data_IF_827762853685
#
_entry.id   IF_827762853685
#
_cell.length_a   1.000
_cell.length_b   1.000
_cell.length_c   1.000
_cell.angle_alpha   90.00
_cell.angle_beta   90.00
_cell.angle_gamma   90.00
#
_symmetry.space_group_name_H-M   'P 1'
#
loop_
_entity.id
_entity.type
_entity.pdbx_description
1 polymer ?
#
# COMPACT_ATOMS: atom_id res chain seq x y z
N UNK A 1 -31.12 -5.04 11.19
CA UNK A 1 -29.56 -6.08 11.77
C UNK A 1 -29.15 -6.22 10.68
N UNK A 2 -28.13 -6.09 10.04
CA UNK A 2 -27.39 -6.07 8.54
C UNK A 2 -26.26 -6.99 9.68
N UNK A 3 -26.93 -8.78 9.17
CA UNK A 3 -25.75 -9.81 9.59
C UNK A 3 -24.06 -9.49 8.29
N UNK A 4 -23.65 -9.17 9.06
CA UNK A 4 -22.56 -8.94 8.48
C UNK A 4 -21.61 -10.27 8.50
N UNK A 5 -21.39 -10.87 7.59
CA UNK A 5 -20.51 -11.93 6.89
C UNK A 5 -18.86 -11.73 7.24
N UNK A 6 -18.18 -11.84 8.27
CA UNK A 6 -16.55 -11.77 7.68
C UNK A 6 -16.37 -13.05 7.91
N UNK A 7 -15.73 -12.96 6.37
CA UNK A 7 -14.43 -13.81 5.78
C UNK A 7 -13.38 -13.61 5.74
N UNK A 8 -12.79 -14.55 6.70
CA UNK A 8 -11.38 -14.95 6.65
C UNK A 8 -10.55 -15.57 5.78
N UNK A 9 -9.78 -14.34 4.70
CA UNK A 9 -9.23 -14.84 3.86
C UNK A 9 -8.11 -15.04 4.04
N UNK A 10 -7.00 -15.72 3.93
CA UNK A 10 -5.74 -15.76 4.09
C UNK A 10 -4.83 -14.54 3.30
N UNK A 11 -4.08 -14.02 3.58
CA UNK A 11 -2.79 -13.34 3.01
C UNK A 11 -2.76 -13.63 1.25
N UNK A 12 -2.65 -14.73 0.84
CA UNK A 12 -2.46 -15.14 -0.22
C UNK A 12 -3.65 -15.05 -1.21
N UNK A 13 -4.46 -15.45 -0.84
CA UNK A 13 -5.57 -15.42 -1.45
C UNK A 13 -6.48 -14.31 -1.63
N UNK A 14 -6.08 -13.66 -1.23
CA UNK A 14 -6.38 -12.08 -0.65
C UNK A 14 -5.51 -11.46 -1.96
N UNK A 15 -3.99 -12.18 -1.80
CA UNK A 15 -3.17 -11.01 -2.94
C UNK A 15 -3.60 -11.96 -4.38
N UNK A 16 -4.27 -13.25 -4.49
CA UNK A 16 -4.68 -13.52 -5.79
C UNK A 16 -6.13 -12.83 -6.47
N UNK A 17 -7.47 -12.66 -5.49
CA UNK A 17 -8.25 -11.60 -5.37
C UNK A 17 -7.76 -10.52 -6.06
N UNK A 18 -6.78 -9.78 -5.81
CA UNK A 18 -6.30 -8.24 -5.72
C UNK A 18 -5.94 -8.57 -7.27
N UNK A 19 -5.23 -9.19 -7.57
CA UNK A 19 -4.13 -9.78 -8.99
C UNK A 19 -5.65 -9.89 -9.75
N UNK A 20 -6.49 -10.77 -10.11
CA UNK A 20 -7.58 -10.57 -10.65
C UNK A 20 -8.45 -9.40 -10.57
N UNK A 21 -8.74 -8.86 -9.43
CA UNK A 21 -9.09 -7.27 -10.11
C UNK A 21 -8.49 -6.22 -10.64
N UNK A 22 -7.20 -5.96 -10.76
CA UNK A 22 -5.95 -5.54 -11.62
C UNK A 22 -5.99 -6.34 -13.34
N UNK A 23 -6.26 -7.19 -13.02
CA UNK A 23 -6.13 -7.32 -14.58
C UNK A 23 -7.81 -6.91 -15.58
N UNK A 24 -9.21 -7.28 -14.47
CA UNK A 24 -10.26 -6.72 -14.78
C UNK A 24 -10.37 -5.27 -14.82
N UNK A 25 -9.61 -4.54 -14.04
CA UNK A 25 -9.68 -3.34 -14.29
C UNK A 25 -9.11 -2.67 -15.17
N UNK A 26 -7.67 -2.94 -15.45
CA UNK A 26 -6.91 -2.93 -16.68
C UNK A 26 -7.52 -3.47 -17.87
N UNK A 27 -8.24 -3.92 -17.68
CA UNK A 27 -8.70 -4.39 -19.41
C UNK A 27 -10.05 -3.94 -19.81
N UNK A 28 -11.05 -3.21 -18.62
CA UNK A 28 -12.33 -2.65 -18.85
C UNK A 28 -12.67 -1.49 -18.34
N UNK A 29 -11.33 -0.25 -17.45
CA UNK A 29 -10.92 0.60 -17.38
C UNK A 29 -10.22 1.51 -18.27
N UNK A 30 -10.69 2.61 -18.48
CA UNK A 30 -9.61 3.10 -19.34
C UNK A 30 -8.59 3.12 -19.18
N UNK A 31 -7.46 3.47 -20.36
CA UNK A 31 -6.01 3.37 -20.27
C UNK A 31 -5.69 4.99 -19.71
N UNK A 32 -4.93 5.33 -19.45
CA UNK A 32 -3.98 6.64 -19.58
C UNK A 32 -2.91 6.36 -20.42
N UNK A 33 -3.71 6.79 -21.65
CA UNK A 33 -2.65 6.11 -23.31
C UNK A 33 -2.12 7.99 -23.31
N UNK A 34 -1.79 8.87 -22.65
CA UNK A 34 -1.05 10.15 -22.69
C UNK A 34 -0.03 9.93 -21.39
N UNK A 35 1.29 9.72 -22.18
CA UNK A 35 2.36 10.06 -22.00
C UNK A 35 2.54 11.19 -21.16
N UNK A 36 1.87 12.42 -21.01
CA UNK A 36 2.36 13.90 -20.62
C UNK A 36 2.35 13.69 -19.18
N UNK A 37 3.52 14.00 -18.57
CA UNK A 37 3.75 14.69 -17.28
C UNK A 37 2.81 15.31 -16.67
N UNK A 38 1.37 15.43 -16.93
CA UNK A 38 0.30 16.45 -16.12
C UNK A 38 0.91 15.93 -14.97
N UNK A 39 0.79 17.17 -13.79
CA UNK A 39 0.57 17.46 -12.59
C UNK A 39 -0.78 16.97 -12.08
N UNK A 40 -0.90 15.65 -11.12
CA UNK A 40 -2.39 15.62 -10.80
C UNK A 40 -2.80 15.49 -9.59
N UNK A 41 -3.83 15.02 -9.05
CA UNK A 41 -4.58 14.85 -7.68
C UNK A 41 -3.91 13.24 -7.47
N UNK A 42 -3.38 12.88 -6.49
CA UNK A 42 -3.23 11.28 -6.03
C UNK A 42 -4.16 11.08 -4.99
N UNK A 43 -5.65 9.45 -5.15
CA UNK A 43 -6.22 9.63 -4.34
C UNK A 43 -5.63 8.38 -3.58
N UNK A 44 -5.29 7.97 -2.46
CA UNK A 44 -4.54 6.91 -2.08
C UNK A 44 -5.71 6.16 -1.03
N UNK A 45 -6.12 4.48 -1.13
CA UNK A 45 -6.44 3.99 -0.64
C UNK A 45 -8.09 4.45 -0.17
N UNK A 46 -8.62 5.33 -1.76
CA UNK A 46 -9.74 5.26 -1.68
C UNK A 46 -10.81 4.07 -2.13
N UNK A 47 -12.14 4.01 -1.61
CA UNK A 47 -13.21 3.05 -1.80
C UNK A 47 -14.34 3.83 -3.21
N UNK A 48 -14.01 3.15 -4.24
CA UNK A 48 -14.79 3.89 -4.99
C UNK A 48 -16.29 3.52 -4.74
N UNK A 49 -17.03 2.77 -4.28
CA UNK A 49 -18.30 2.63 -3.56
C UNK A 49 -18.36 3.47 -2.64
N UNK A 50 -17.56 3.83 -1.58
CA UNK A 50 -17.83 4.78 0.00
C UNK A 50 -17.80 6.08 -0.32
N UNK A 51 -17.08 6.21 -1.65
CA UNK A 51 -16.91 7.33 -2.25
C UNK A 51 -17.14 7.84 -3.45
N UNK A 52 -18.28 7.49 -3.65
CA UNK A 52 -18.80 7.60 -5.08
C UNK A 52 -19.27 8.97 -5.78
N UNK A 53 -19.48 9.79 -4.61
CA UNK A 53 -19.34 11.14 -5.34
C UNK A 53 -18.41 11.90 -5.55
N UNK A 54 -17.38 11.31 -5.32
CA UNK A 54 -15.46 11.84 -5.91
C UNK A 54 -15.36 11.31 -7.01
N UNK A 55 -16.10 10.37 -7.30
CA UNK A 55 -15.50 9.52 -8.84
C UNK A 55 -16.42 10.23 -9.69
N UNK A 56 -17.74 10.41 -9.59
CA UNK A 56 -18.83 10.39 -10.31
C UNK A 56 -18.56 12.45 -10.76
N UNK A 57 -17.95 13.30 -9.63
CA UNK A 57 -17.65 14.69 -9.52
C UNK A 57 -16.34 14.65 -10.63
N UNK A 58 -15.12 13.04 -10.28
CA UNK A 58 -14.31 13.64 -11.00
C UNK A 58 -13.86 14.81 -12.94
N UNK A 59 -14.64 14.34 -13.29
CA UNK A 59 -15.56 14.75 -14.82
C UNK A 59 -15.18 16.14 -14.73
N UNK A 60 -15.90 17.01 -13.27
CA UNK A 60 -15.68 18.32 -13.22
C UNK A 60 -14.19 19.12 -13.17
N UNK A 61 -13.27 18.38 -12.68
CA UNK A 61 -11.71 19.08 -12.83
C UNK A 61 -11.01 18.83 -13.85
N UNK A 62 -9.90 19.85 -14.06
CA UNK A 62 -9.77 19.81 -15.03
C UNK A 62 -8.15 19.24 -15.15
N UNK A 63 -7.33 18.74 -13.61
CA UNK A 63 -6.55 17.96 -13.64
C UNK A 63 -6.64 16.49 -13.39
N UNK A 64 -5.57 15.77 -13.74
CA UNK A 64 -5.92 14.16 -13.45
C UNK A 64 -6.21 13.48 -12.46
N UNK A 65 -6.73 12.72 -12.18
CA UNK A 65 -6.77 11.92 -10.60
C UNK A 65 -6.39 10.60 -11.19
N UNK A 66 -5.85 10.03 -9.89
CA UNK A 66 -5.03 8.84 -9.95
C UNK A 66 -5.41 8.10 -8.61
N UNK A 67 -5.76 6.53 -8.71
CA UNK A 67 -6.40 6.44 -7.86
C UNK A 67 -5.36 4.99 -7.43
N UNK A 68 -4.61 5.40 -6.01
CA UNK A 68 -3.53 4.03 -5.83
C UNK A 68 -3.89 3.06 -4.74
N UNK A 69 -4.42 2.18 -4.72
CA UNK A 69 -4.87 1.45 -4.20
C UNK A 69 -3.81 -0.11 -3.88
N UNK A 70 -3.32 0.02 -2.44
CA UNK A 70 -2.39 -1.00 -2.16
C UNK A 70 -2.95 -2.39 -1.35
N UNK A 71 -3.69 -1.86 -0.72
CA UNK A 71 -4.07 -2.42 0.72
C UNK A 71 -5.87 -3.04 0.69
N UNK A 72 -6.48 -3.06 -0.62
CA UNK A 72 -7.38 -2.97 -1.29
C UNK A 72 -7.76 -3.22 -2.74
N UNK A 73 -8.70 -4.08 -3.35
CA UNK A 73 -8.57 -4.40 -4.73
C UNK A 73 -9.39 -3.02 -5.59
N UNK A 74 -8.76 -2.58 -6.88
CA UNK A 74 -9.51 -1.26 -7.41
C UNK A 74 -11.33 -1.63 -7.63
N UNK A 75 -11.38 -2.86 -7.96
CA UNK A 75 -12.56 -3.75 -8.13
C UNK A 75 -12.78 -4.81 -7.74
N UNK A 76 -14.16 -4.91 -6.94
CA UNK A 76 -14.72 -5.65 -5.92
C UNK A 76 -16.11 -6.68 -6.44
N UNK A 77 -16.75 -5.65 -7.34
CA UNK A 77 -18.09 -5.91 -7.42
C UNK A 77 -18.42 -4.89 -8.70
N UNK A 78 -19.84 -5.62 -9.53
CA UNK A 78 -20.28 -4.46 -10.23
C UNK A 78 -19.91 -2.64 -10.04
N UNK A 79 -20.52 -2.70 -8.58
CA UNK A 79 -20.88 -1.42 -8.67
C UNK A 79 -19.63 -0.60 -8.99
N UNK A 80 -18.82 -1.14 -8.03
CA UNK A 80 -17.59 -0.44 -8.21
C UNK A 80 -16.77 -0.20 -9.61
N UNK A 81 -16.67 -1.40 -10.21
CA UNK A 81 -16.43 -1.30 -12.10
C UNK A 81 -17.11 -0.60 -12.33
N UNK A 82 -18.02 -0.43 -12.75
CA UNK A 82 -18.96 1.01 -13.11
C UNK A 82 -18.69 2.11 -12.55
N UNK A 83 -18.71 2.36 -11.42
CA UNK A 83 -18.23 3.75 -11.25
C UNK A 83 -16.88 4.29 -11.68
N UNK A 84 -15.72 3.22 -11.44
CA UNK A 84 -14.28 3.31 -12.63
C UNK A 84 -14.58 3.86 -13.78
N UNK A 85 -15.15 3.15 -14.24
CA UNK A 85 -15.56 3.08 -15.94
C UNK A 85 -16.29 4.59 -16.48
N UNK A 86 -17.10 5.06 -15.54
CA UNK A 86 -17.81 6.33 -15.83
C UNK A 86 -17.21 7.60 -14.87
N UNK A 87 -16.33 7.37 -14.77
CA UNK A 87 -15.19 8.57 -13.70
C UNK A 87 -14.22 8.46 -15.05
N UNK A 88 -13.57 9.97 -14.60
CA UNK A 88 -12.66 10.31 -15.18
C UNK A 88 -11.08 10.21 -14.06
N UNK A 89 -11.23 9.19 -13.41
CA UNK A 89 -9.82 8.49 -12.23
C UNK A 89 -9.71 7.44 -12.88
N UNK A 90 -8.66 7.77 -13.00
CA UNK A 90 -7.04 6.69 -13.37
C UNK A 90 -6.88 6.02 -12.37
N UNK A 91 -7.16 4.50 -12.61
CA UNK A 91 -6.50 3.53 -11.59
C UNK A 91 -5.13 3.24 -12.45
N UNK A 92 -4.29 3.42 -10.60
CA UNK A 92 -2.53 3.18 -11.18
C UNK A 92 -1.87 1.70 -10.72
N UNK A 93 -1.91 0.65 -11.54
CA UNK A 93 -1.63 -0.57 -11.46
C UNK A 93 -0.16 -1.16 -12.04
N UNK A 94 0.53 -0.84 -10.81
CA UNK A 94 2.09 -1.38 -10.76
C UNK A 94 2.05 -2.82 -12.05
N UNK A 95 3.04 -2.73 -13.32
CA UNK A 95 3.36 -3.90 -14.13
C UNK A 95 3.58 -4.66 -13.14
N UNK A 96 3.79 -6.17 -13.87
CA UNK A 96 4.53 -7.40 -12.79
C UNK A 96 5.49 -7.43 -13.28
N UNK A 97 6.40 -7.01 -14.30
CA UNK A 97 7.73 -6.73 -14.15
C UNK A 97 8.10 -5.89 -12.96
N UNK A 98 7.72 -5.19 -12.78
CA UNK A 98 8.37 -3.44 -11.91
C UNK A 98 7.42 -4.29 -10.46
N UNK A 99 6.87 -4.99 -10.22
CA UNK A 99 6.41 -5.41 -9.04
C UNK A 99 7.84 -7.18 -8.96
N UNK A 100 8.04 -7.24 -9.68
CA UNK A 100 9.55 -9.01 -9.79
C UNK A 100 10.13 -7.87 -9.07
N UNK A 101 10.95 -6.47 -10.30
CA UNK A 101 12.11 -5.94 -10.02
C UNK A 101 12.10 -5.43 -8.40
N UNK A 102 11.18 -4.87 -8.01
CA UNK A 102 10.78 -3.75 -6.81
C UNK A 102 10.83 -5.28 -5.47
N UNK A 103 10.34 -6.28 -5.84
CA UNK A 103 10.04 -7.43 -5.24
C UNK A 103 11.71 -7.72 -5.00
N UNK A 104 12.46 -8.04 -6.02
CA UNK A 104 14.28 -8.75 -6.06
C UNK A 104 14.63 -7.26 -5.35
N UNK A 105 14.62 -6.52 -5.59
CA UNK A 105 15.17 -4.98 -4.85
C UNK A 105 14.87 -4.98 -3.69
N UNK A 106 14.09 -5.48 -3.17
CA UNK A 106 13.68 -5.92 -1.49
C UNK A 106 14.24 -7.09 -1.11
N UNK A 107 14.33 -7.92 -1.28
CA UNK A 107 15.00 -9.31 -0.90
C UNK A 107 16.68 -8.50 -0.39
N UNK A 108 17.14 -7.41 -1.32
CA UNK A 108 18.29 -7.54 -1.30
C UNK A 108 18.64 -6.70 0.18
N UNK A 109 18.01 -5.96 -0.03
CA UNK A 109 18.26 -4.86 1.34
C UNK A 109 17.51 -5.37 2.77
N UNK A 110 16.93 -6.68 2.58
CA UNK A 110 16.00 -7.39 3.98
C UNK A 110 16.95 -7.72 4.68
N UNK A 111 18.28 -8.46 3.82
CA UNK A 111 19.20 -9.28 4.52
C UNK A 111 20.57 -7.65 5.44
N UNK A 112 20.41 -7.30 4.75
CA UNK A 112 21.59 -6.04 5.22
C UNK A 112 20.69 -5.51 6.63
N UNK A 113 19.31 -5.42 6.50
CA UNK A 113 18.37 -4.10 7.18
C UNK A 113 18.18 -5.91 8.80
N UNK A 114 18.21 -6.80 7.98
CA UNK A 114 18.10 -7.84 9.36
C UNK A 114 19.34 -8.38 10.14
N UNK A 115 20.11 -8.00 9.38
CA UNK A 115 21.40 -8.18 10.18
C UNK A 115 21.43 -6.44 11.33
N UNK A 116 21.32 -5.75 10.90
CA UNK A 116 21.17 -4.61 11.57
C UNK A 116 19.97 -4.51 12.77
N UNK A 117 19.82 -5.09 12.31
CA UNK A 117 18.17 -5.13 13.52
C UNK A 117 18.66 -6.10 14.41
N UNK A 118 19.44 -7.51 14.05
CA UNK A 118 19.85 -8.25 15.23
C UNK A 118 20.44 -7.43 15.73
N UNK A 119 21.77 -7.10 15.35
CA UNK A 119 23.06 -6.32 15.83
C UNK A 119 22.45 -5.21 16.74
N UNK A 120 21.46 -4.44 16.75
CA UNK A 120 20.62 -3.63 17.34
C UNK A 120 20.31 -3.63 18.67
N UNK A 121 19.17 -4.98 18.59
CA UNK A 121 18.76 -5.80 19.56
C UNK A 121 19.59 -6.41 20.46
N UNK A 122 20.69 -7.13 19.88
CA UNK A 122 22.01 -7.42 20.66
C UNK A 122 22.78 -5.93 21.46
N UNK A 123 22.76 -5.23 21.19
CA UNK A 123 24.07 -4.38 21.74
C UNK A 123 23.01 -3.06 22.60
N UNK A 124 21.81 -2.96 22.26
CA UNK A 124 20.96 -2.32 23.71
C UNK A 124 20.43 -2.80 24.44
N UNK A 125 21.08 -2.05 25.49
CA UNK A 125 20.74 -2.64 26.65
C UNK A 125 19.41 -2.17 27.17
N UNK A 126 19.38 -0.88 27.27
CA UNK A 126 17.71 0.10 27.50
C UNK A 126 16.75 -0.43 26.72
N UNK A 127 16.50 -1.58 26.12
CA UNK A 127 15.36 -2.30 25.83
C UNK A 127 15.17 -3.26 27.31
N UNK A 128 16.01 -3.74 27.65
CA UNK A 128 15.82 -4.87 29.11
C UNK A 128 15.30 -4.14 30.01
N UNK A 129 15.73 -2.62 30.31
CA UNK A 129 15.02 -1.87 31.05
C UNK A 129 13.96 -1.51 31.06
N UNK A 130 13.23 -1.14 29.45
CA UNK A 130 12.13 -0.67 28.94
C UNK A 130 10.94 -1.84 29.31
N UNK A 131 11.61 -3.03 29.15
CA UNK A 131 10.68 -4.19 29.53
C UNK A 131 10.55 -4.77 30.70
N UNK A 132 10.10 -4.17 31.56
CA UNK A 132 10.07 -4.31 32.86
C UNK A 132 8.64 -4.44 33.89
N UNK A 133 8.12 -5.24 33.86
CA UNK A 133 6.85 -5.63 34.65
C UNK A 133 7.30 -6.55 36.41
N UNK A 134 6.22 -5.78 37.00
CA UNK A 134 6.33 -6.62 38.33
C UNK A 134 7.91 -6.94 38.53
N UNK A 135 8.97 -5.88 38.83
CA UNK A 135 10.36 -6.62 38.88
C UNK A 135 10.62 -7.84 37.62
N UNK A 136 10.30 -8.43 37.05
CA UNK A 136 10.29 -9.04 36.10
C UNK A 136 10.46 -8.58 34.24
N UNK A 137 11.62 -9.14 33.80
CA UNK A 137 12.28 -8.50 32.44
C UNK A 137 11.63 -9.56 31.49
N UNK A 138 10.60 -8.88 31.09
CA UNK A 138 10.52 -9.56 29.52
C UNK A 138 10.89 -9.60 28.56
N UNK A 139 11.86 -8.91 28.38
CA UNK A 139 12.60 -8.59 27.10
C UNK A 139 13.12 -10.01 26.28
N UNK A 140 13.95 -10.73 26.68
CA UNK A 140 14.75 -12.36 26.49
C UNK A 140 13.34 -13.11 25.75
N UNK A 141 12.24 -12.66 26.44
CA UNK A 141 11.17 -13.69 25.88
C UNK A 141 10.33 -12.87 24.51
N UNK A 142 10.51 -11.52 24.44
CA UNK A 142 9.92 -10.79 23.61
C UNK A 142 10.67 -10.22 22.51
N UNK A 143 12.05 -10.48 22.86
CA UNK A 143 13.09 -10.10 21.70
C UNK A 143 12.35 -11.48 20.41
N UNK A 144 12.60 -12.61 20.54
CA UNK A 144 12.89 -13.23 19.76
C UNK A 144 10.88 -13.43 18.61
N UNK A 145 10.17 -13.08 19.34
CA UNK A 145 9.07 -12.57 18.97
C UNK A 145 9.01 -11.47 18.19
N UNK A 146 9.58 -10.45 18.76
CA UNK A 146 9.23 -9.03 18.00
C UNK A 146 10.95 -9.32 16.81
N UNK A 147 11.53 -9.96 16.52
CA UNK A 147 12.47 -9.97 15.64
C UNK A 147 11.54 -11.08 14.41
N UNK A 148 10.95 -12.03 14.93
CA UNK A 148 10.33 -13.00 13.68
C UNK A 148 8.97 -12.11 12.99
N UNK A 149 8.16 -11.21 13.66
CA UNK A 149 7.10 -10.29 13.38
C UNK A 149 8.00 -9.44 12.45
N UNK A 150 8.95 -8.16 12.66
CA UNK A 150 9.89 -7.83 11.77
C UNK A 150 10.33 -8.14 10.82
N UNK A 151 11.16 -9.27 10.72
CA UNK A 151 11.55 -9.86 9.60
C UNK A 151 10.66 -10.60 8.85
N UNK A 152 9.36 -10.75 9.24
CA UNK A 152 8.34 -10.97 8.27
C UNK A 152 8.12 -9.83 7.62
N UNK A 153 7.81 -8.40 8.12
CA UNK A 153 7.30 -7.28 7.85
C UNK A 153 8.10 -6.46 6.68
N UNK A 154 9.27 -6.56 7.05
CA UNK A 154 10.47 -5.74 6.51
C UNK A 154 10.02 -5.78 5.13
N UNK A 155 10.24 -7.03 4.33
CA UNK A 155 10.21 -7.25 2.63
C UNK A 155 9.04 -6.47 2.07
N UNK A 156 7.81 -6.60 2.90
CA UNK A 156 6.50 -5.80 2.64
C UNK A 156 6.85 -4.63 2.34
N UNK A 157 7.34 -3.75 3.42
CA UNK A 157 7.57 -2.18 3.67
C UNK A 157 8.67 -2.03 3.00
N UNK A 158 9.72 -3.01 1.78
CA UNK A 158 10.92 -2.34 1.33
C UNK A 158 9.79 -2.41 0.12
N UNK A 159 9.13 -3.51 -0.24
CA UNK A 159 8.58 -3.53 -1.68
C UNK A 159 7.58 -2.35 -1.69
N UNK A 160 6.35 -1.98 -0.70
CA UNK A 160 5.83 -1.17 -0.46
C UNK A 160 7.03 0.01 -0.98
N UNK A 161 7.61 0.85 -0.08
CA UNK A 161 8.30 1.79 -1.02
C UNK A 161 9.00 1.71 -2.08
N UNK A 162 9.22 1.22 -2.54
CA UNK A 162 9.52 1.00 -3.63
C UNK A 162 8.74 1.24 -5.06
N UNK A 163 7.64 0.61 -4.94
CA UNK A 163 6.31 0.41 -5.42
C UNK A 163 5.25 2.27 -5.67
N UNK A 164 6.40 2.97 -4.33
CA UNK A 164 5.42 4.13 -3.91
C UNK A 164 5.99 5.30 -4.72
N UNK A 165 7.75 4.79 -4.12
CA UNK A 165 8.65 5.61 -5.42
C UNK A 165 8.39 5.82 -6.79
N UNK A 166 8.19 4.13 -7.53
CA UNK A 166 7.52 3.94 -8.87
C UNK A 166 6.61 4.39 -9.05
N UNK A 167 5.38 4.97 -8.65
CA UNK A 167 4.28 5.64 -8.38
C UNK A 167 4.18 7.05 -8.38
N UNK A 168 5.28 7.94 -7.52
CA UNK A 168 5.41 9.16 -7.37
C UNK A 168 6.06 9.87 -8.68
N UNK A 169 7.23 8.56 -9.26
CA UNK A 169 8.15 8.90 -10.51
C UNK A 169 7.49 8.79 -11.52
N UNK A 170 6.24 7.90 -11.55
CA UNK A 170 5.63 7.85 -13.37
C UNK A 170 4.39 8.98 -13.00
N UNK A 171 3.75 9.60 -12.12
CA UNK A 171 2.31 10.24 -12.19
C UNK A 171 2.95 11.60 -11.33
N UNK A 172 3.98 11.88 -10.93
CA UNK A 172 4.48 12.88 -10.08
C UNK A 172 3.19 13.98 -9.89
N UNK A 173 2.13 13.60 -8.98
CA UNK A 173 0.98 14.11 -8.32
C UNK A 173 1.61 15.34 -7.60
N UNK A 174 0.73 16.44 -7.86
CA UNK A 174 0.77 17.74 -7.30
C UNK A 174 0.23 17.81 -5.39
N UNK A 175 -0.66 17.37 -5.52
CA UNK A 175 -1.47 16.52 -4.64
C UNK A 175 -1.92 14.95 -4.02
N UNK A 176 -1.82 15.04 -3.08
CA UNK A 176 -1.96 13.48 -2.21
C UNK A 176 -2.91 13.67 -1.27
N UNK A 177 -3.89 13.26 -1.15
CA UNK A 177 -4.99 13.36 -0.36
C UNK A 177 -5.16 11.57 0.22
N UNK A 178 -5.04 11.22 1.29
CA UNK A 178 -5.18 10.18 2.25
C UNK A 178 -6.57 10.48 2.82
N UNK A 179 -7.14 9.22 3.40
CA UNK A 179 -8.31 9.03 4.23
C UNK A 179 -7.94 9.09 5.63
N UNK A 180 -6.07 8.41 5.92
CA UNK A 180 -6.13 8.30 7.34
C UNK A 180 -4.75 8.43 7.40
N UNK A 181 -3.76 8.67 8.37
CA UNK A 181 -2.21 8.50 8.38
C UNK A 181 -1.87 7.20 8.67
N UNK A 182 -2.63 6.38 9.43
CA UNK A 182 -2.63 5.20 10.18
C UNK A 182 -2.18 3.82 9.25
N UNK A 183 -2.34 4.14 7.42
CA UNK A 183 -2.04 3.04 7.09
C UNK A 183 -0.72 3.21 6.51
N UNK A 184 0.28 2.07 6.45
CA UNK A 184 1.80 2.07 5.68
C UNK A 184 1.96 2.69 4.41
N UNK A 185 1.09 2.34 3.37
CA UNK A 185 0.75 3.11 2.06
C UNK A 185 1.04 4.28 2.44
N UNK A 186 0.16 5.35 3.12
CA UNK A 186 -0.60 6.28 3.73
C UNK A 186 1.15 6.82 4.01
N UNK A 187 1.57 6.71 4.55
CA UNK A 187 2.74 7.21 5.67
C UNK A 187 4.19 7.14 4.59
N UNK A 188 4.21 5.97 3.97
CA UNK A 188 5.21 5.99 2.68
C UNK A 188 5.10 7.50 1.93
N UNK A 189 3.42 7.12 1.21
CA UNK A 189 3.93 8.49 0.08
C UNK A 189 3.42 9.04 0.65
N UNK A 190 3.57 9.80 1.93
CA UNK A 190 3.87 10.91 2.11
C UNK A 190 5.05 11.97 3.15
N UNK A 191 5.57 10.65 3.54
CA UNK A 191 6.95 10.84 3.57
C UNK A 191 7.89 11.55 2.47
N UNK A 192 7.32 10.07 1.67
CA UNK A 192 8.12 10.47 -0.06
C UNK A 192 8.38 11.56 -0.60
N UNK A 193 6.92 12.05 -0.43
CA UNK A 193 6.48 13.43 -1.10
C UNK A 193 6.82 14.74 -0.57
N UNK A 194 7.38 14.57 0.87
CA UNK A 194 8.26 15.37 1.52
C UNK A 194 9.51 15.99 1.12
#
# INVERSE_FOLDING_TARGET
ITNSISIDISKNNFQKLRKISDIITKVLVKKDNKKNKEKGIALIEFDPVKYETIFTESKQFQNKIFLYNRRRPLTYNRKSLKILQESDVIPYIISNKLLKNNKKCGENKVKEISEKLNEFFEKEKKLEDFFIFSNQKFWDSLKPFLLELLNERILDIIVEIENSKTFLLEKNPSVIIVLSENGITEQILLKLAR
#
